data_IF_973603605695
#
_entry.id   IF_973603605695
#
_cell.length_a   1.000
_cell.length_b   1.000
_cell.length_c   1.000
_cell.angle_alpha   90.00
_cell.angle_beta   90.00
_cell.angle_gamma   90.00
#
_symmetry.space_group_name_H-M   'P 1'
#
loop_
_entity.id
_entity.type
_entity.pdbx_description
1 polymer ?
#
# COMPACT_ATOMS: atom_id res chain seq x y z
N UNK A 1 16.37 -9.76 -8.56
CA UNK A 1 14.76 -10.44 -9.49
C UNK A 1 14.17 -11.59 -8.59
N UNK A 2 14.81 -12.72 -8.32
CA UNK A 2 14.32 -13.96 -7.20
C UNK A 2 13.74 -13.16 -6.16
N UNK A 3 14.37 -12.40 -5.59
CA UNK A 3 13.89 -11.09 -4.55
C UNK A 3 12.25 -10.43 -4.79
N UNK A 4 11.94 -10.79 -5.98
CA UNK A 4 10.42 -9.86 -6.53
C UNK A 4 9.39 -10.41 -5.90
N UNK A 5 9.45 -12.08 -6.22
CA UNK A 5 7.85 -12.59 -5.44
C UNK A 5 7.80 -12.71 -3.86
N UNK A 6 9.35 -12.56 -3.44
CA UNK A 6 9.71 -12.59 -1.83
C UNK A 6 8.88 -11.50 -1.32
N UNK A 7 9.25 -10.13 -1.74
CA UNK A 7 8.82 -9.04 -1.37
C UNK A 7 7.40 -8.84 -1.79
N UNK A 8 6.78 -9.52 -2.66
CA UNK A 8 5.41 -9.42 -3.22
C UNK A 8 4.92 -10.58 -1.85
N UNK A 9 5.24 -11.30 -1.71
CA UNK A 9 4.32 -12.48 -0.10
C UNK A 9 4.88 -11.68 1.37
N UNK A 10 5.73 -10.98 1.70
CA UNK A 10 6.01 -10.26 2.60
C UNK A 10 4.88 -9.42 2.80
N UNK A 11 4.77 -8.73 1.74
CA UNK A 11 3.96 -6.73 1.84
C UNK A 11 1.78 -7.26 1.88
N UNK A 12 1.98 -8.44 0.98
CA UNK A 12 0.39 -8.31 0.95
C UNK A 12 -0.43 -9.48 2.06
N UNK A 13 0.85 -10.21 2.58
CA UNK A 13 0.67 -11.25 4.10
C UNK A 13 0.07 -12.38 3.45
N UNK A 14 0.38 -12.97 1.94
CA UNK A 14 0.54 -14.13 1.16
C UNK A 14 1.21 -15.46 1.35
N UNK A 15 0.13 -16.46 2.42
CA UNK A 15 0.71 -16.86 3.56
C UNK A 15 -0.08 -18.04 3.07
N UNK A 16 0.35 -19.32 2.67
CA UNK A 16 0.21 -20.29 2.89
C UNK A 16 -0.29 -21.03 4.43
N UNK A 17 -1.89 -21.15 5.05
CA UNK A 17 -1.98 -21.56 6.19
C UNK A 17 -1.48 -23.13 6.93
N UNK A 18 -0.17 -23.49 6.29
CA UNK A 18 0.84 -24.29 6.95
C UNK A 18 0.53 -24.29 8.69
N UNK A 19 0.32 -24.85 8.86
CA UNK A 19 0.18 -24.61 10.30
C UNK A 19 1.16 -25.26 11.26
N UNK A 20 2.24 -25.44 10.08
CA UNK A 20 3.54 -26.70 10.16
C UNK A 20 5.08 -25.96 9.91
N UNK A 21 4.74 -24.62 9.45
CA UNK A 21 6.12 -24.25 9.15
C UNK A 21 7.41 -24.03 10.90
N UNK A 22 7.97 -25.31 10.44
CA UNK A 22 8.60 -25.12 12.32
C UNK A 22 9.37 -23.59 11.97
N UNK A 23 9.36 -23.14 12.92
CA UNK A 23 10.50 -21.41 13.15
C UNK A 23 11.40 -22.17 13.53
N UNK A 24 12.03 -21.92 12.32
CA UNK A 24 13.70 -22.33 12.25
C UNK A 24 14.06 -20.80 12.03
N UNK A 25 15.22 -20.35 13.06
CA UNK A 25 15.48 -19.21 12.72
C UNK A 25 16.45 -18.43 12.06
N UNK A 26 17.22 -19.39 11.18
CA UNK A 26 17.91 -19.06 10.08
C UNK A 26 17.11 -18.94 8.67
N UNK A 27 15.98 -18.88 8.70
CA UNK A 27 14.79 -19.33 7.96
C UNK A 27 13.69 -18.01 7.73
N UNK A 28 13.77 -16.55 8.41
CA UNK A 28 13.18 -15.52 8.94
C UNK A 28 13.01 -14.19 7.47
N UNK A 29 12.07 -13.83 7.31
CA UNK A 29 12.17 -12.46 6.70
C UNK A 29 11.40 -11.62 7.33
N UNK A 30 11.86 -10.38 7.30
CA UNK A 30 10.86 -9.12 8.13
C UNK A 30 10.46 -8.21 6.33
N UNK A 31 9.19 -8.12 6.92
CA UNK A 31 8.29 -7.45 5.23
C UNK A 31 8.15 -6.09 6.23
N UNK A 32 8.61 -4.72 5.85
CA UNK A 32 7.92 -3.50 6.30
C UNK A 32 6.90 -2.85 4.69
N UNK A 33 5.88 -2.80 4.66
CA UNK A 33 4.97 -1.85 4.46
C UNK A 33 4.43 -1.08 4.99
N UNK A 34 4.99 0.16 4.01
CA UNK A 34 5.12 1.69 4.40
C UNK A 34 4.12 2.54 3.23
N UNK A 35 2.82 2.22 3.90
CA UNK A 35 1.25 2.63 2.88
C UNK A 35 1.27 3.94 3.24
N UNK A 36 0.09 4.99 2.59
CA UNK A 36 -0.17 6.45 2.39
C UNK A 36 -0.50 6.57 3.64
N UNK A 37 -1.72 5.50 4.55
CA UNK A 37 -1.93 5.67 5.88
C UNK A 37 -1.59 5.42 7.32
N UNK A 38 -0.30 4.34 6.86
CA UNK A 38 0.46 3.70 7.90
C UNK A 38 1.74 3.03 7.63
N UNK A 39 2.49 2.45 8.81
CA UNK A 39 3.42 1.56 8.29
C UNK A 39 2.99 0.06 9.04
N UNK A 40 3.25 -1.12 8.30
CA UNK A 40 3.14 -2.40 9.01
C UNK A 40 4.64 -2.88 8.79
N UNK A 41 4.74 -4.10 9.94
CA UNK A 41 5.91 -4.92 10.31
C UNK A 41 5.40 -6.18 9.81
N UNK A 42 5.75 -6.88 9.28
CA UNK A 42 5.28 -8.56 9.12
C UNK A 42 6.48 -9.10 9.66
N UNK A 43 6.48 -10.71 10.06
CA UNK A 43 7.49 -11.41 10.23
C UNK A 43 7.32 -12.65 9.89
N UNK A 44 8.17 -13.11 9.10
CA UNK A 44 7.85 -15.06 8.09
C UNK A 44 8.60 -15.63 8.60
N UNK A 45 8.59 -16.43 8.49
CA UNK A 45 9.29 -17.91 8.70
C UNK A 45 8.59 -18.93 7.24
N UNK A 46 9.93 -19.26 6.68
CA UNK A 46 9.89 -20.14 5.38
C UNK A 46 10.42 -21.77 5.85
N UNK A 47 10.08 -22.65 4.90
CA UNK A 47 10.90 -23.50 5.28
C UNK A 47 11.15 -23.96 4.45
N UNK A 48 11.26 -23.42 2.97
CA UNK A 48 12.62 -23.53 1.88
C UNK A 48 12.67 -22.58 1.67
N UNK A 49 13.46 -22.63 -0.04
CA UNK A 49 14.17 -21.08 -0.04
C UNK A 49 12.72 -20.28 0.12
N UNK A 50 13.56 -18.81 0.34
CA UNK A 50 12.30 -17.78 0.26
C UNK A 50 11.35 -18.12 -0.95
N UNK A 51 12.61 -18.07 -1.82
CA UNK A 51 11.49 -17.64 -3.32
C UNK A 51 10.79 -18.97 -3.71
N UNK A 52 10.49 -20.51 -2.81
CA UNK A 52 9.74 -21.48 -3.07
C UNK A 52 8.25 -20.69 -2.06
N UNK A 53 8.10 -19.39 -1.84
CA UNK A 53 6.83 -18.69 -1.24
C UNK A 53 6.00 -19.34 -0.22
N UNK A 54 6.58 -20.45 0.19
CA UNK A 54 6.07 -21.32 1.47
C UNK A 54 6.24 -20.26 2.64
N UNK A 55 5.38 -19.95 2.97
CA UNK A 55 5.87 -18.10 4.54
C UNK A 55 4.42 -18.68 5.24
N UNK A 56 4.82 -18.66 6.99
CA UNK A 56 4.67 -18.20 7.51
C UNK A 56 4.04 -17.00 8.45
N UNK A 57 3.09 -16.33 8.54
CA UNK A 57 3.02 -14.85 9.13
C UNK A 57 3.28 -15.61 10.16
N UNK A 58 3.86 -14.65 11.55
CA UNK A 58 3.99 -15.20 12.88
C UNK A 58 3.37 -13.94 13.40
N UNK A 59 3.98 -13.21 13.37
CA UNK A 59 3.27 -11.92 14.00
C UNK A 59 3.84 -10.67 13.32
N UNK A 60 2.90 -9.29 13.30
CA UNK A 60 2.75 -8.20 12.98
C UNK A 60 2.20 -6.57 13.69
N UNK A 61 2.52 -5.83 13.59
CA UNK A 61 2.58 -4.45 14.05
C UNK A 61 2.33 -3.35 12.95
N UNK A 62 0.90 -2.83 13.30
CA UNK A 62 0.68 -1.49 12.57
C UNK A 62 1.61 -0.06 13.58
N UNK A 63 1.50 0.67 12.58
CA UNK A 63 1.68 2.25 13.08
C UNK A 63 1.38 3.21 12.11
N UNK A 64 0.57 4.45 12.35
CA UNK A 64 0.43 5.58 12.42
C UNK A 64 1.01 6.70 12.93
N UNK A 65 0.95 7.87 11.50
CA UNK A 65 0.52 7.68 10.36
C UNK A 65 1.25 7.23 9.23
N UNK A 66 1.17 7.41 8.26
CA UNK A 66 2.25 6.51 7.18
C UNK A 66 3.72 7.85 6.82
N UNK A 67 4.66 6.94 6.24
CA UNK A 67 5.94 8.02 5.85
C UNK A 67 5.75 8.79 5.26
N UNK A 68 4.79 9.13 4.23
CA UNK A 68 4.81 10.39 3.77
C UNK A 68 3.94 11.67 4.65
N UNK A 69 3.51 11.17 5.54
CA UNK A 69 3.00 12.37 6.55
C UNK A 69 4.65 13.13 7.13
N UNK A 70 5.59 12.56 6.79
CA UNK A 70 6.76 13.10 7.51
C UNK A 70 7.87 13.81 6.56
N UNK A 71 7.18 14.16 5.42
CA UNK A 71 7.23 15.39 4.19
C UNK A 71 8.41 16.61 4.62
N UNK A 72 7.21 17.39 5.38
CA UNK A 72 8.05 18.41 5.80
C UNK A 72 9.10 18.15 6.86
N UNK A 73 9.18 16.88 7.82
CA UNK A 73 10.47 16.78 8.95
C UNK A 73 11.12 15.52 8.32
N UNK A 74 11.69 15.61 7.10
CA UNK A 74 12.46 13.82 6.54
C UNK A 74 13.30 13.12 8.21
N UNK A 75 13.54 13.89 8.55
CA UNK A 75 15.03 13.55 9.70
C UNK A 75 14.06 12.87 10.70
N UNK A 76 12.88 12.62 10.57
CA UNK A 76 12.06 11.92 12.23
C UNK A 76 12.01 10.45 11.44
N UNK A 77 11.87 10.52 9.76
CA UNK A 77 10.57 9.17 9.44
C UNK A 77 11.61 8.10 9.40
N UNK A 78 12.46 7.69 9.98
CA UNK A 78 13.31 6.52 10.63
C UNK A 78 12.90 6.35 12.32
N UNK A 79 13.08 7.23 12.84
CA UNK A 79 12.44 7.20 14.33
C UNK A 79 10.69 6.75 14.43
N UNK A 80 9.83 7.32 13.34
CA UNK A 80 8.51 6.86 13.36
C UNK A 80 8.74 5.08 12.94
N UNK A 81 10.01 4.74 12.59
CA UNK A 81 9.22 3.01 12.44
C UNK A 81 10.15 2.15 13.51
N UNK A 82 10.72 3.25 14.74
CA UNK A 82 10.75 2.50 15.80
C UNK A 82 10.33 1.28 16.09
N UNK A 83 8.92 1.71 16.34
CA UNK A 83 8.57 0.26 17.43
C UNK A 83 7.94 -0.64 16.47
N UNK A 84 8.21 -0.65 15.41
CA UNK A 84 8.01 -1.57 14.21
C UNK A 84 9.45 -2.93 14.07
N UNK A 85 10.70 -1.81 13.92
CA UNK A 85 11.81 -2.57 14.06
C UNK A 85 12.25 -3.25 15.49
N UNK A 86 11.37 -2.61 17.07
CA UNK A 86 11.63 -3.12 18.44
C UNK A 86 10.58 -4.24 18.18
N UNK A 87 9.54 -4.25 17.89
CA UNK A 87 9.08 -5.35 17.50
C UNK A 87 9.91 -6.81 17.30
N UNK A 88 9.91 -6.57 15.74
CA UNK A 88 10.82 -7.27 15.12
C UNK A 88 12.16 -8.36 16.20
N UNK A 89 12.87 -7.32 16.57
CA UNK A 89 13.81 -7.64 17.31
C UNK A 89 13.11 -8.13 18.38
N UNK A 90 11.94 -8.29 19.20
CA UNK A 90 11.30 -8.45 20.22
C UNK A 90 11.06 -10.02 19.91
N UNK A 91 10.99 -9.96 19.03
CA UNK A 91 10.67 -11.75 18.45
C UNK A 91 11.93 -12.90 18.93
N UNK A 92 12.92 -12.47 19.02
CA UNK A 92 14.16 -13.04 19.06
C UNK A 92 15.30 -13.67 18.17
N UNK A 93 14.98 -12.71 16.30
CA UNK A 93 15.13 -13.00 15.29
C UNK A 93 16.67 -13.53 15.26
N UNK A 94 17.04 -13.92 14.67
CA UNK A 94 18.80 -14.09 14.86
C UNK A 94 19.61 -13.27 14.06
N UNK A 95 21.01 -12.76 14.66
CA UNK A 95 21.44 -12.00 13.97
C UNK A 95 21.54 -11.82 12.07
N UNK A 96 21.79 -10.62 11.70
CA UNK A 96 21.97 -10.28 9.85
C UNK A 96 20.50 -10.91 9.22
N UNK A 97 19.13 -10.82 10.20
CA UNK A 97 17.93 -11.22 9.63
C UNK A 97 17.37 -9.74 8.75
N UNK A 98 17.12 -10.18 7.27
CA UNK A 98 16.84 -9.70 6.18
C UNK A 98 15.48 -8.96 6.53
N UNK A 99 15.35 -7.59 5.97
CA UNK A 99 14.72 -6.89 6.29
C UNK A 99 14.56 -6.32 4.69
N UNK A 100 13.14 -6.29 4.26
CA UNK A 100 12.47 -5.90 3.09
C UNK A 100 11.59 -4.32 3.46
N UNK A 101 11.32 -3.38 2.95
CA UNK A 101 10.97 -2.09 3.38
C UNK A 101 10.59 -1.93 1.91
N UNK A 102 9.01 -2.15 1.35
CA UNK A 102 8.52 -1.17 0.64
C UNK A 102 7.66 0.20 0.76
N UNK A 103 7.99 1.43 0.23
CA UNK A 103 7.02 2.43 0.70
C UNK A 103 6.13 2.14 -0.85
N UNK A 104 4.98 2.58 -0.67
CA UNK A 104 3.76 2.42 -1.84
C UNK A 104 3.72 4.42 -2.14
N UNK A 105 2.02 3.88 -2.49
CA UNK A 105 1.35 5.53 -3.22
C UNK A 105 1.68 6.29 -2.40
N UNK A 106 2.02 6.57 -1.21
CA UNK A 106 1.99 7.62 0.22
C UNK A 106 3.37 8.48 -0.58
N UNK A 107 4.29 7.88 -0.15
CA UNK A 107 5.64 8.49 -0.70
C UNK A 107 5.55 8.72 -2.09
N UNK A 108 5.37 7.74 -3.47
CA UNK A 108 5.01 8.17 -5.05
C UNK A 108 4.60 9.26 -5.20
N UNK A 109 3.42 9.66 -4.09
CA UNK A 109 2.12 10.92 -4.41
C UNK A 109 3.03 12.45 -3.77
N UNK A 110 3.50 12.00 -3.06
CA UNK A 110 4.55 13.64 -2.23
C UNK A 110 4.90 14.54 -3.74
N UNK A 111 4.69 15.74 -4.03
CA UNK A 111 4.88 16.45 -5.10
C UNK A 111 6.49 17.00 -4.72
N UNK A 112 6.94 17.13 -3.60
CA UNK A 112 8.44 17.20 -3.44
C UNK A 112 9.15 15.81 -3.29
N UNK A 113 9.67 15.44 -4.44
CA UNK A 113 10.73 14.39 -4.63
C UNK A 113 11.56 14.25 -4.06
N UNK A 114 12.35 15.32 -3.15
CA UNK A 114 13.75 15.44 -2.84
C UNK A 114 13.11 15.13 -1.39
N UNK A 115 12.12 15.52 -1.03
CA UNK A 115 11.56 14.56 1.14
C UNK A 115 11.48 13.14 0.71
N UNK A 116 11.16 12.79 -0.48
CA UNK A 116 10.85 11.18 -0.62
C UNK A 116 12.42 10.73 -0.85
N UNK A 117 13.54 11.30 -1.33
CA UNK A 117 14.61 10.76 -0.88
C UNK A 117 15.58 10.58 0.43
N UNK A 118 15.40 12.16 0.88
CA UNK A 118 15.57 12.48 2.12
C UNK A 118 15.23 11.36 3.12
N UNK A 119 13.44 10.99 3.03
CA UNK A 119 12.68 9.92 4.21
C UNK A 119 13.30 8.67 3.93
N UNK A 120 13.73 8.38 2.53
CA UNK A 120 14.00 6.74 2.83
C UNK A 120 15.71 6.95 3.21
N UNK A 121 16.46 8.09 2.49
CA UNK A 121 17.80 7.89 3.35
C UNK A 121 17.83 8.00 4.83
N UNK A 122 17.10 8.75 5.66
CA UNK A 122 16.92 8.73 6.83
C UNK A 122 16.28 7.30 7.75
N UNK A 123 15.16 6.60 7.26
CA UNK A 123 14.96 5.31 7.19
C UNK A 123 15.81 4.42 6.67
N UNK A 124 17.10 4.21 5.72
CA UNK A 124 18.03 3.41 5.36
C UNK A 124 19.03 3.23 6.64
N UNK A 125 19.43 4.98 7.06
CA UNK A 125 20.20 5.11 8.04
C UNK A 125 19.46 4.66 9.27
N UNK A 126 18.75 4.86 9.90
CA UNK A 126 18.34 4.43 11.23
C UNK A 126 18.20 2.91 11.66
N UNK A 127 17.73 2.23 10.39
CA UNK A 127 18.07 1.08 10.29
C UNK A 127 19.46 0.32 10.67
N UNK A 128 20.21 1.02 9.85
CA UNK A 128 21.84 0.95 10.20
C UNK A 128 22.38 1.16 10.86
N UNK A 129 22.20 2.22 12.09
CA UNK A 129 22.65 2.59 12.86
C UNK A 129 22.17 2.31 14.20
N UNK A 130 20.79 1.56 14.37
CA UNK A 130 20.43 1.35 15.67
C UNK A 130 20.05 -0.11 15.54
N UNK A 131 19.88 -0.79 14.47
CA UNK A 131 19.41 -2.31 14.50
C UNK A 131 20.64 -3.14 14.07
N UNK A 132 21.61 -2.27 13.34
CA UNK A 132 22.74 -3.53 12.62
C UNK A 132 24.02 -3.91 13.61
N UNK A 133 24.08 -4.86 13.41
CA UNK A 133 24.21 -6.02 12.16
C UNK A 133 23.23 -6.88 12.90
N UNK A 134 22.29 -6.55 13.51
CA UNK A 134 21.14 -7.46 13.75
C UNK A 134 19.74 -7.90 13.12
N UNK A 135 19.74 -6.80 12.74
CA UNK A 135 18.49 -6.30 10.75
C UNK A 135 19.41 -5.91 10.05
N UNK A 136 19.67 -6.59 8.82
CA UNK A 136 20.40 -5.36 7.47
C UNK A 136 19.13 -6.00 6.38
N UNK A 137 19.50 -4.86 5.90
CA UNK A 137 18.42 -4.96 4.38
C UNK A 137 18.46 -5.74 3.32
N UNK A 138 17.64 -6.26 3.12
CA UNK A 138 17.68 -7.75 2.05
C UNK A 138 18.36 -7.31 0.91
N UNK A 139 18.10 -5.98 0.36
CA UNK A 139 18.76 -5.15 -1.31
C UNK A 139 19.83 -4.06 -0.55
N UNK A 140 20.09 -4.18 1.00
CA UNK A 140 21.16 -2.90 0.78
C UNK A 140 20.41 -1.65 1.38
N UNK A 141 19.36 -1.26 0.39
CA UNK A 141 18.44 -0.31 0.91
C UNK A 141 17.00 -0.86 0.98
N UNK A 142 15.83 -0.14 1.66
CA UNK A 142 14.67 0.19 1.78
C UNK A 142 14.31 1.00 0.31
N UNK A 143 13.14 0.57 -0.78
CA UNK A 143 12.79 0.60 -1.71
C UNK A 143 10.94 1.36 -1.92
N UNK A 144 10.67 2.62 -2.50
CA UNK A 144 9.75 2.72 -3.13
C UNK A 144 9.12 2.12 -4.41
N UNK A 145 7.48 1.17 -4.16
CA UNK A 145 7.45 0.36 -5.42
C UNK A 145 6.98 1.63 -6.27
N UNK A 146 6.93 1.29 -7.66
CA UNK A 146 6.21 1.68 -8.73
C UNK A 146 4.73 0.96 -8.63
N UNK A 147 3.64 1.87 -8.84
CA UNK A 147 2.00 0.83 -8.97
C UNK A 147 1.99 0.08 -9.32
N UNK A 148 2.95 -0.22 -10.39
CA UNK A 148 2.72 -1.43 -11.39
C UNK A 148 3.19 -2.68 -10.60
N UNK A 149 4.59 -2.24 -10.22
CA UNK A 149 4.77 -2.96 -9.36
C UNK A 149 4.50 -3.70 -7.83
N UNK A 150 3.74 -2.96 -7.30
CA UNK A 150 2.72 -3.37 -6.65
C UNK A 150 1.59 -4.15 -6.73
N UNK A 151 1.16 -3.69 -8.05
CA UNK A 151 -0.18 -4.64 -8.35
C UNK A 151 0.16 -5.18 -9.14
N UNK A 152 1.71 -5.73 -9.28
CA UNK A 152 2.05 -7.22 -9.90
C UNK A 152 2.26 -8.47 -8.63
N UNK A 153 2.91 -7.44 -7.48
CA UNK A 153 3.19 -8.49 -6.47
C UNK A 153 2.03 -8.25 -5.49
N UNK A 154 0.98 -7.75 -5.63
CA UNK A 154 -0.30 -8.38 -5.23
C UNK A 154 -0.97 -9.11 -5.85
N UNK A 155 -0.87 -9.59 -7.45
CA UNK A 155 -1.63 -10.64 -8.08
C UNK A 155 -0.52 -11.74 -7.99
N UNK A 156 0.64 -12.07 -7.35
CA UNK A 156 1.80 -12.87 -7.48
C UNK A 156 1.31 -13.45 -6.01
N UNK A 157 1.16 -12.50 -4.43
CA UNK A 157 0.55 -13.07 -3.65
C UNK A 157 -0.90 -13.36 -3.69
N UNK A 158 -1.94 -13.09 -4.56
CA UNK A 158 -3.16 -13.62 -4.56
C UNK A 158 -3.04 -15.24 -5.09
N UNK A 159 -2.02 -15.06 -6.80
CA UNK A 159 -2.60 -16.12 -6.88
C UNK A 159 -1.25 -17.49 -6.56
N UNK A 160 -0.27 -16.76 -5.29
CA UNK A 160 0.21 -18.11 -4.57
C UNK A 160 -0.60 -18.52 -3.50
N UNK A 161 -1.16 -17.54 -2.81
CA UNK A 161 -2.19 -18.62 -1.74
C UNK A 161 -3.08 -19.03 -2.31
N UNK A 162 -3.62 -19.19 -3.77
CA UNK A 162 -4.75 -20.11 -4.22
C UNK A 162 -3.80 -20.86 -4.94
N UNK A 163 -2.87 -21.34 -4.83
CA UNK A 163 -1.56 -22.34 -5.16
C UNK A 163 -1.61 -21.93 -6.96
N UNK A 164 -2.20 -20.99 -7.51
CA UNK A 164 -2.46 -21.08 -8.83
C UNK A 164 -1.23 -20.93 -9.74
N UNK A 165 0.10 -20.46 -8.69
CA UNK A 165 1.45 -20.08 -9.53
C UNK A 165 2.16 -21.34 -9.98
N UNK A 166 2.85 -21.45 -11.02
CA UNK A 166 3.77 -22.43 -11.67
C UNK A 166 2.72 -23.57 -12.58
N UNK A 167 1.38 -23.30 -12.79
CA UNK A 167 0.45 -24.02 -14.11
C UNK A 167 0.21 -22.32 -15.14
N UNK A 168 -0.15 -23.56 -15.89
CA UNK A 168 -0.28 -22.23 -16.96
C UNK A 168 -1.30 -20.99 -16.26
N UNK A 169 -0.75 -19.75 -17.04
CA UNK A 169 -1.34 -18.61 -17.00
C UNK A 169 -3.28 -18.43 -16.74
N UNK A 170 -4.01 -19.41 -17.78
CA UNK A 170 -5.00 -19.05 -18.00
C UNK A 170 -5.85 -19.42 -16.33
N UNK A 171 -5.17 -20.60 -16.11
CA UNK A 171 -5.65 -20.82 -14.17
C UNK A 171 -5.65 -19.91 -13.51
N UNK A 172 -4.51 -19.08 -13.52
CA UNK A 172 -4.39 -17.50 -12.56
C UNK A 172 -5.95 -16.96 -12.56
N UNK A 173 -5.89 -16.25 -11.37
CA UNK A 173 -7.17 -15.27 -11.44
C UNK A 173 -6.42 -13.69 -11.45
N UNK A 174 -7.16 -12.24 -12.00
CA UNK A 174 -7.06 -11.39 -11.86
C UNK A 174 -6.73 -11.29 -10.20
N UNK A 175 -6.72 -9.81 -10.19
CA UNK A 175 -6.26 -8.78 -8.77
C UNK A 175 -6.92 -7.90 -9.14
N UNK A 176 -7.41 -6.91 -7.97
CA UNK A 176 -7.94 -5.68 -7.82
C UNK A 176 -7.64 -5.34 -6.45
N UNK A 177 -6.76 -4.30 -6.59
CA UNK A 177 -6.50 -3.69 -5.13
C UNK A 177 -6.65 -2.24 -4.78
N UNK A 178 -7.53 -2.19 -4.07
CA UNK A 178 -7.61 -0.40 -3.67
C UNK A 178 -7.28 0.03 -2.51
N UNK A 179 -6.18 0.30 -2.58
CA UNK A 179 -5.27 1.05 -1.13
C UNK A 179 -5.80 2.62 -0.80
N UNK A 180 -4.98 3.17 -0.28
CA UNK A 180 -5.36 4.43 0.27
C UNK A 180 -5.43 5.66 -1.04
N UNK A 181 -4.32 5.81 -1.53
CA UNK A 181 -4.22 6.96 -2.14
C UNK A 181 -4.34 6.31 -3.43
N UNK A 182 -4.18 4.86 -4.17
CA UNK A 182 -4.00 4.29 -5.56
C UNK A 182 -4.68 3.34 -5.14
N UNK A 183 -5.65 3.02 -6.70
CA UNK A 183 -6.17 1.10 -7.11
C UNK A 183 -5.35 0.79 -7.97
N UNK A 184 -5.43 -0.36 -7.80
CA UNK A 184 -4.59 -1.29 -8.73
C UNK A 184 -5.44 -2.49 -9.41
N UNK A 185 -4.93 -2.83 -10.90
CA UNK A 185 -5.54 -4.12 -11.56
C UNK A 185 -4.03 -4.53 -12.42
N UNK A 186 -4.30 -5.72 -11.73
CA UNK A 186 -3.31 -6.77 -12.61
C UNK A 186 -4.19 -8.44 -12.72
N UNK A 187 -3.99 -8.69 -14.26
CA UNK A 187 -3.99 -9.46 -15.10
C UNK A 187 -2.95 -10.43 -15.80
N UNK A 188 -2.85 -11.99 -16.00
CA UNK A 188 -2.56 -12.06 -17.24
C UNK A 188 -3.15 -12.21 -18.60
N UNK A 189 -2.63 -11.48 -19.31
CA UNK A 189 -3.16 -10.87 -20.67
C UNK A 189 -3.27 -12.36 -21.66
N UNK A 190 -4.18 -12.22 -22.34
CA UNK A 190 -4.81 -13.22 -23.05
C UNK A 190 -4.01 -13.16 -24.42
N UNK A 191 -3.56 -12.11 -24.96
CA UNK A 191 -2.39 -11.87 -25.50
C UNK A 191 -1.53 -11.11 -25.48
N UNK A 192 -0.07 -11.46 -25.31
CA UNK A 192 0.66 -10.44 -24.87
C UNK A 192 0.93 -9.32 -25.80
N UNK A 193 0.61 -9.42 -26.95
CA UNK A 193 1.03 -8.77 -28.08
C UNK A 193 -0.01 -7.35 -27.88
N UNK A 194 -0.82 -7.30 -27.39
CA UNK A 194 -2.45 -6.51 -27.57
C UNK A 194 -2.49 -5.18 -26.32
N UNK A 195 -0.96 -5.93 -25.36
CA UNK A 195 -0.89 -4.93 -24.03
C UNK A 195 -0.13 -3.43 -24.73
N UNK A 196 -0.23 -2.37 -24.50
CA UNK A 196 0.27 -1.39 -24.62
C UNK A 196 1.13 -1.60 -23.83
N UNK A 197 2.66 -0.45 -24.21
CA UNK A 197 3.95 -0.51 -23.52
C UNK A 197 3.34 -0.08 -22.27
N UNK A 198 4.07 0.13 -21.24
CA UNK A 198 3.91 0.28 -19.76
C UNK A 198 2.80 0.24 -18.80
N UNK A 199 1.85 -0.78 -19.84
CA UNK A 199 1.27 -2.13 -19.13
C UNK A 199 1.68 -3.05 -18.85
N UNK A 200 2.31 -3.34 -19.90
CA UNK A 200 2.82 -4.46 -19.80
C UNK A 200 3.87 -5.36 -18.90
N UNK A 201 3.73 -6.34 -17.98
CA UNK A 201 4.92 -6.62 -16.95
C UNK A 201 5.03 -8.15 -17.27
N UNK A 202 6.52 -8.42 -17.21
CA UNK A 202 6.66 -10.17 -17.82
C UNK A 202 7.80 -10.57 -15.79
N UNK A 203 6.98 -11.38 -15.37
CA UNK A 203 7.21 -12.04 -14.10
C UNK A 203 7.48 -13.57 -14.30
N UNK A 204 8.88 -13.57 -13.96
CA UNK A 204 9.17 -15.00 -14.58
C UNK A 204 9.09 -15.53 -12.95
N UNK A 205 9.00 -16.99 -12.99
CA UNK A 205 8.76 -17.72 -12.17
C UNK A 205 8.66 -19.47 -12.30
N UNK A 206 9.85 -19.88 -11.08
CA UNK A 206 10.20 -21.09 -11.66
C UNK A 206 10.70 -21.18 -12.99
N UNK A 207 10.14 -22.52 -14.23
CA UNK A 207 10.56 -22.03 -15.42
C UNK A 207 9.42 -21.81 -16.47
N UNK A 208 8.64 -20.64 -16.05
CA UNK A 208 7.49 -20.29 -16.83
C UNK A 208 7.41 -18.66 -16.57
N UNK A 209 7.29 -17.98 -17.30
CA UNK A 209 7.32 -16.29 -17.53
C UNK A 209 5.50 -15.86 -17.58
N UNK A 210 5.09 -15.02 -16.78
CA UNK A 210 3.72 -14.33 -16.84
C UNK A 210 3.40 -13.12 -17.51
N UNK A 211 3.02 -12.92 -18.50
CA UNK A 211 2.87 -12.01 -18.96
C UNK A 211 1.69 -11.42 -18.55
N UNK A 212 1.47 -10.54 -17.75
CA UNK A 212 0.85 -9.52 -16.98
C UNK A 212 0.13 -8.25 -17.65
N UNK A 213 -1.10 -7.74 -17.51
CA UNK A 213 -1.48 -6.75 -18.03
C UNK A 213 -1.48 -6.07 -16.15
N UNK A 214 -1.07 -5.03 -16.03
CA UNK A 214 -1.11 -4.37 -14.84
C UNK A 214 -1.27 -2.62 -14.77
N UNK A 215 -2.08 -2.16 -14.19
CA UNK A 215 -2.30 -0.32 -13.72
C UNK A 215 -2.53 -0.19 -12.77
N UNK A 216 -1.93 1.15 -12.42
CA UNK A 216 -2.06 1.93 -11.14
C UNK A 216 -2.74 3.33 -11.38
N UNK A 217 -4.20 3.14 -10.80
CA UNK A 217 -5.33 4.77 -11.04
C UNK A 217 -4.07 5.73 -9.50
N UNK A 218 -3.64 6.34 -9.45
CA UNK A 218 -3.13 7.34 -8.55
C UNK A 218 -4.22 8.15 -8.26
N UNK A 219 -4.76 8.15 -7.13
CA UNK A 219 -5.72 9.15 -6.74
C UNK A 219 -7.04 8.47 -6.56
N UNK A 220 -7.42 7.39 -6.87
CA UNK A 220 -8.28 6.52 -7.08
C UNK A 220 -8.71 5.52 -5.98
N UNK A 221 -7.62 5.41 -5.00
CA UNK A 221 -7.59 4.68 -3.40
C UNK A 221 -8.87 5.33 -2.64
N UNK A 222 -9.22 4.55 -2.01
CA UNK A 222 -10.25 4.81 -1.27
C UNK A 222 -9.99 6.34 -0.47
N UNK A 223 -8.64 6.85 -0.06
CA UNK A 223 -8.56 7.99 0.91
C UNK A 223 -8.62 9.12 -0.13
N UNK A 224 -7.81 9.48 -0.97
CA UNK A 224 -7.84 9.88 -2.33
C UNK A 224 -9.44 10.08 -3.08
N UNK A 225 -9.86 9.09 -3.30
CA UNK A 225 -11.31 9.39 -4.11
C UNK A 225 -12.10 10.12 -2.86
N UNK A 226 -12.06 9.43 -1.76
CA UNK A 226 -12.85 10.02 -0.55
C UNK A 226 -13.04 11.55 -0.71
N UNK A 227 -11.18 12.28 -0.81
CA UNK A 227 -11.19 13.45 -0.80
C UNK A 227 -11.51 14.56 -1.84
N UNK A 228 -11.45 13.83 -2.98
CA UNK A 228 -11.95 14.50 -4.27
C UNK A 228 -13.62 14.16 -4.61
N UNK A 229 -14.13 13.33 -3.56
CA UNK A 229 -15.60 13.70 -3.85
C UNK A 229 -16.18 14.48 -2.48
N UNK A 230 -15.69 14.96 -1.58
CA UNK A 230 -15.68 15.86 -0.51
C UNK A 230 -15.23 17.23 -1.07
N UNK A 231 -14.24 17.25 -2.27
CA UNK A 231 -13.87 18.74 -2.82
C UNK A 231 -15.04 18.95 -3.78
N UNK A 232 -15.87 18.26 -3.93
CA UNK A 232 -16.85 18.41 -5.88
C UNK A 232 -18.07 18.18 -4.70
N UNK A 233 -18.48 18.34 -3.58
CA UNK A 233 -19.52 18.63 -2.64
C UNK A 233 -20.30 19.47 -2.63
N UNK A 234 -21.35 19.95 -3.09
CA UNK A 234 -22.17 21.16 -2.11
C UNK A 234 -22.01 21.71 -0.70
N UNK A 235 -21.74 23.11 -0.69
CA UNK A 235 -21.57 23.38 0.24
C UNK A 235 -22.83 24.28 0.76
N UNK A 236 -23.60 23.76 2.22
CA UNK A 236 -24.74 24.67 2.35
C UNK A 236 -24.19 25.88 3.54
N UNK A 237 -24.45 27.02 3.00
CA UNK A 237 -24.02 28.14 4.38
C UNK A 237 -25.51 28.42 4.91
N UNK A 238 -25.16 28.01 6.31
CA UNK A 238 -26.17 28.37 7.04
C UNK A 238 -25.87 29.73 7.71
N UNK A 239 -27.45 30.78 7.25
CA UNK A 239 -26.92 31.97 7.63
C UNK A 239 -27.22 32.13 9.26
N UNK A 240 -25.08 33.01 9.84
CA UNK A 240 -25.37 33.35 10.65
C UNK A 240 -26.17 34.74 10.70
N UNK A 241 -26.52 35.56 12.24
CA UNK A 241 -26.71 36.74 12.07
C UNK A 241 -25.29 37.36 12.46
N UNK A 242 -25.46 38.55 11.95
CA UNK A 242 -24.45 39.68 12.08
C UNK A 242 -23.93 39.47 13.64
N UNK A 243 -22.45 39.10 12.80
CA UNK A 243 -21.13 38.49 14.13
C UNK A 243 -20.37 37.21 14.07
N UNK A 244 -21.38 36.17 13.69
CA UNK A 244 -20.77 34.97 13.58
C UNK A 244 -20.14 34.47 12.70
N UNK A 245 -18.99 33.84 12.74
CA UNK A 245 -18.58 32.84 12.03
C UNK A 245 -19.52 31.84 10.96
N UNK A 246 -19.07 32.35 9.73
CA UNK A 246 -19.99 31.19 8.83
C UNK A 246 -19.56 29.90 8.65
N UNK A 247 -20.16 28.93 9.52
CA UNK A 247 -19.55 27.75 9.59
C UNK A 247 -20.03 26.74 8.48
N UNK A 248 -19.78 26.68 7.38
CA UNK A 248 -19.73 25.94 5.86
C UNK A 248 -19.46 24.35 6.46
N UNK A 249 -20.73 24.37 6.26
CA UNK A 249 -20.97 22.50 6.16
C UNK A 249 -21.20 21.93 4.91
N UNK A 250 -20.20 20.95 4.76
CA UNK A 250 -20.44 20.38 3.29
C UNK A 250 -21.54 18.98 3.67
N UNK A 251 -22.38 18.38 2.64
CA UNK A 251 -23.56 17.43 2.78
C UNK A 251 -22.47 16.74 1.41
N UNK A 252 -22.61 15.31 2.17
CA UNK A 252 -22.29 14.11 2.12
C UNK A 252 -22.94 13.40 2.23
N UNK A 253 -23.64 12.66 0.52
CA UNK A 253 -24.46 11.59 -0.17
C UNK A 253 -23.79 10.24 0.57
N UNK A 254 -22.48 10.24 1.22
CA UNK A 254 -21.80 8.80 0.75
C UNK A 254 -21.50 8.27 2.17
N UNK A 255 -21.64 9.65 3.21
CA UNK A 255 -21.64 9.08 4.54
C UNK A 255 -22.96 8.81 5.33
N UNK A 256 -22.81 7.85 6.10
CA UNK A 256 -24.57 7.25 6.90
C UNK A 256 -25.31 8.29 7.52
N UNK A 257 -26.50 8.46 7.08
CA UNK A 257 -27.40 9.87 7.97
C UNK A 257 -27.62 9.69 9.29
N UNK A 258 -27.35 11.04 9.49
CA UNK A 258 -26.96 11.41 11.05
C UNK A 258 -26.04 11.18 11.67
N UNK A 259 -24.54 10.78 10.22
CA UNK A 259 -22.80 11.52 10.41
C UNK A 259 -22.80 12.80 10.62
N UNK A 260 -22.15 13.44 11.72
CA UNK A 260 -22.27 14.47 11.85
C UNK A 260 -20.29 14.18 12.02
N UNK A 261 -19.46 14.97 11.41
CA UNK A 261 -18.09 15.02 11.37
C UNK A 261 -17.54 15.84 10.99
N UNK A 262 -16.24 15.40 10.97
CA UNK A 262 -14.81 16.77 10.35
C UNK A 262 -14.18 16.01 9.33
N UNK A 263 -13.87 17.25 8.22
CA UNK A 263 -12.91 16.15 7.28
C UNK A 263 -12.02 18.08 6.65
N UNK A 264 -10.54 17.36 6.58
CA UNK A 264 -9.79 17.89 5.80
C UNK A 264 -9.85 18.58 3.94
N UNK A 265 -10.32 19.78 4.33
CA UNK A 265 -10.45 19.97 2.09
C UNK A 265 -9.69 20.83 1.81
N UNK A 266 -8.91 21.12 1.03
CA UNK A 266 -8.48 21.88 0.31
C UNK A 266 -7.30 22.66 1.64
N UNK A 267 -6.84 21.60 2.19
CA UNK A 267 -6.05 22.03 3.71
C UNK A 267 -6.98 22.73 4.92
N UNK A 268 -8.67 22.71 4.55
CA UNK A 268 -9.19 23.22 5.45
C UNK A 268 -9.99 22.25 6.02
N UNK A 269 -10.17 22.75 7.36
CA UNK A 269 -10.72 21.94 8.21
C UNK A 269 -12.59 22.13 8.01
N UNK A 270 -13.32 21.19 7.89
CA UNK A 270 -14.90 21.52 7.73
C UNK A 270 -15.78 20.52 7.71
N UNK A 271 -16.72 20.79 8.21
CA UNK A 271 -18.13 20.15 9.26
C UNK A 271 -18.84 19.33 7.83
N UNK A 272 -18.67 17.88 7.81
CA UNK A 272 -19.72 17.50 6.90
C UNK A 272 -20.26 16.39 7.75
N UNK A 273 -21.87 16.73 7.40
CA UNK A 273 -23.02 16.01 7.49
C UNK A 273 -23.35 14.97 6.65
N UNK A 274 -23.65 13.45 7.14
CA UNK A 274 -23.71 12.47 6.54
C UNK A 274 -25.43 12.33 5.85
N UNK A 275 -26.20 11.40 4.32
CA UNK A 275 -27.28 11.75 4.43
C UNK A 275 -27.54 10.63 4.09
N UNK A 276 -26.51 9.41 3.42
CA UNK A 276 -26.72 8.38 3.42
C UNK A 276 -27.54 7.69 1.99
N UNK A 277 -27.31 9.04 0.90
CA UNK A 277 -28.34 9.11 -0.11
C UNK A 277 -27.43 8.05 -1.40
N UNK A 278 -27.51 6.53 -1.23
CA UNK A 278 -27.04 5.95 -2.21
C UNK A 278 -27.53 6.96 -3.86
N UNK A 279 -28.59 6.83 -4.20
CA UNK A 279 -28.30 7.43 -5.50
C UNK A 279 -27.73 8.92 -5.95
N UNK A 280 -27.17 9.38 -4.79
CA UNK A 280 -26.84 10.82 -5.10
C UNK A 280 -25.41 10.35 -5.04
N UNK A 281 -24.99 8.94 -3.80
CA UNK A 281 -23.37 8.85 -3.99
C UNK A 281 -23.12 8.22 -5.43
N UNK A 282 -23.95 7.34 -5.64
CA UNK A 282 -23.27 6.23 -6.40
C UNK A 282 -23.50 7.66 -8.44
N UNK A 283 -24.19 8.65 -8.31
CA UNK A 283 -23.44 9.64 -9.11
C UNK A 283 -22.90 10.05 -9.12
N UNK A 284 -22.36 11.10 -7.96
CA UNK A 284 -20.80 11.47 -7.68
C UNK A 284 -19.63 10.57 -7.89
N UNK A 285 -19.84 9.52 -7.19
CA UNK A 285 -18.65 8.06 -7.90
C UNK A 285 -18.64 8.05 -9.28
N UNK A 286 -19.50 7.77 -9.84
CA UNK A 286 -19.83 7.46 -11.60
C UNK A 286 -18.87 9.01 -12.19
N UNK A 287 -19.49 10.42 -11.25
CA UNK A 287 -18.83 11.63 -12.03
C UNK A 287 -17.15 11.65 -11.96
N UNK A 288 -16.98 10.91 -10.51
CA UNK A 288 -15.26 10.95 -10.18
C UNK A 288 -14.71 9.85 -11.29
N UNK A 289 -15.10 8.64 -11.64
CA UNK A 289 -14.56 7.35 -12.25
C UNK A 289 -14.61 8.50 -13.76
N UNK A 290 -15.21 9.60 -14.35
CA UNK A 290 -15.39 9.70 -15.30
C UNK A 290 -14.22 11.09 -15.77
N UNK A 291 -13.52 11.42 -14.75
CA UNK A 291 -12.89 12.26 -14.81
C UNK A 291 -11.59 12.07 -15.52
N UNK A 292 -11.94 12.59 -16.84
CA UNK A 292 -10.93 12.63 -18.01
C UNK A 292 -10.97 10.95 -18.43
N UNK A 293 -10.42 11.70 -20.03
CA UNK A 293 -10.13 10.84 -21.16
C UNK A 293 -11.23 10.39 -21.95
N UNK A 294 -11.52 10.98 -23.40
CA UNK A 294 -12.43 9.65 -24.19
C UNK A 294 -11.66 9.20 -24.46
N UNK A 295 -12.27 7.72 -24.69
CA UNK A 295 -12.24 5.98 -24.98
C UNK A 295 -11.54 6.45 -26.38
#
# INVERSE_FOLDING_TARGET
MRSICVVALLLFGAVTSASSIPKDPSKVAVGLDCGSSGSRVCVYYYDKDPHDLVMAETSCQNIHPGLSSYADNPSIAGDSLKPLFDHAMSLGLPKGSKVYLAATAGLRSLPDKGAVDRIMADVSSFLTDYYSPHLVWANGYPRVLSGNEEGVFGWAAVNHMLGKLGGSGDKTVGSLDMGGSSTQITFVATDPADVPNGYKFSLPYKDQVYHLYTHSFAGYGYNSARASLLEDSNTVTSGGFQGSSTQTTLIDPCAFSGYDGEATVNDQLVSVSGTGSWGDCTTRCKLLLSRGWPC
#
